data_IF_620570043182
#
_entry.id   IF_620570043182
#
_cell.length_a   1.000
_cell.length_b   1.000
_cell.length_c   1.000
_cell.angle_alpha   90.00
_cell.angle_beta   90.00
_cell.angle_gamma   90.00
#
_symmetry.space_group_name_H-M   'P 1'
#
loop_
_entity.id
_entity.type
_entity.pdbx_description
1 polymer ?
#
# COMPACT_ATOMS: atom_id res chain seq x y z
N UNK A 1 6.82 27.83 9.12
CA UNK A 1 7.28 26.57 10.05
C UNK A 1 6.59 25.68 9.17
N UNK A 2 7.23 24.47 8.09
CA UNK A 2 6.13 23.41 7.49
C UNK A 2 5.86 22.59 8.56
N UNK A 3 4.20 22.58 8.73
CA UNK A 3 3.64 21.10 9.21
C UNK A 3 3.42 19.89 8.52
N UNK A 4 3.52 18.85 8.80
CA UNK A 4 2.73 17.77 8.26
C UNK A 4 1.45 17.32 9.20
N UNK A 5 0.67 16.86 8.48
CA UNK A 5 -0.37 16.52 8.93
C UNK A 5 -0.70 15.00 8.29
N UNK A 6 -1.55 14.40 9.34
CA UNK A 6 -2.16 12.97 8.59
C UNK A 6 -3.23 12.98 7.81
N UNK A 7 -3.47 12.75 6.78
CA UNK A 7 -4.98 12.79 5.84
C UNK A 7 -5.14 11.85 5.47
N UNK A 8 -5.07 10.07 5.29
CA UNK A 8 -5.14 9.09 4.68
C UNK A 8 -6.38 8.81 4.81
N UNK A 9 -7.17 9.56 6.09
CA UNK A 9 -8.72 8.98 5.82
C UNK A 9 -9.68 9.91 5.00
N UNK A 10 -8.91 11.43 5.10
CA UNK A 10 -9.89 12.59 4.13
C UNK A 10 -9.49 12.33 2.84
N UNK A 11 -8.43 11.76 2.37
CA UNK A 11 -7.93 11.63 1.28
C UNK A 11 -8.49 10.25 0.42
N UNK A 12 -9.02 9.53 1.57
CA UNK A 12 -9.83 7.91 0.71
C UNK A 12 -8.54 6.94 0.65
N UNK A 13 -7.38 7.30 1.29
CA UNK A 13 -6.20 6.09 1.40
C UNK A 13 -6.48 5.17 2.74
N UNK A 14 -7.21 3.58 2.08
CA UNK A 14 -7.52 2.80 3.04
C UNK A 14 -6.42 1.72 2.86
N UNK A 15 -5.15 1.60 3.93
CA UNK A 15 -4.21 0.39 3.03
C UNK A 15 -3.65 0.08 4.46
N UNK A 16 -3.56 -1.11 4.55
CA UNK A 16 -2.55 -1.73 5.31
C UNK A 16 -1.57 -2.97 5.35
N UNK A 17 -0.91 -2.52 5.26
CA UNK A 17 0.57 -3.01 5.07
C UNK A 17 0.65 -5.10 5.99
N UNK A 18 1.25 -5.74 5.14
CA UNK A 18 1.56 -7.51 6.15
C UNK A 18 2.91 -6.91 5.95
N UNK A 19 3.41 -7.23 6.55
CA UNK A 19 5.12 -8.01 6.29
C UNK A 19 5.05 -8.85 7.30
N UNK A 20 5.37 -10.70 6.73
CA UNK A 20 4.63 -11.47 7.77
C UNK A 20 4.32 -11.28 9.00
N UNK A 21 4.62 -12.74 9.77
CA UNK A 21 3.60 -12.38 10.91
C UNK A 21 4.28 -12.01 11.80
N UNK A 22 3.86 -11.28 12.97
CA UNK A 22 4.26 -10.33 13.78
C UNK A 22 6.01 -10.65 14.70
N UNK A 23 5.43 -12.06 14.85
CA UNK A 23 6.60 -12.62 15.26
C UNK A 23 7.82 -12.56 14.79
N UNK A 24 7.79 -12.72 13.63
CA UNK A 24 8.76 -12.56 12.82
C UNK A 24 10.03 -14.15 12.79
N UNK A 25 9.38 -15.50 12.98
CA UNK A 25 10.47 -16.28 12.98
C UNK A 25 11.02 -16.69 11.85
N UNK A 26 11.14 -16.29 10.47
CA UNK A 26 12.06 -16.51 9.33
C UNK A 26 12.54 -15.30 8.99
N UNK A 27 13.77 -15.52 8.45
CA UNK A 27 14.72 -14.35 8.04
C UNK A 27 14.03 -14.03 6.57
N UNK A 28 13.24 -14.34 6.25
CA UNK A 28 12.27 -13.82 4.70
C UNK A 28 10.86 -13.06 5.69
N UNK A 29 10.44 -13.04 6.46
CA UNK A 29 9.56 -12.36 7.03
C UNK A 29 10.34 -11.08 7.66
N UNK A 30 11.43 -10.79 8.12
CA UNK A 30 12.13 -9.88 8.45
C UNK A 30 12.30 -8.96 7.32
N UNK A 31 12.78 -9.74 6.17
CA UNK A 31 13.43 -8.29 4.89
C UNK A 31 11.78 -8.44 4.22
N UNK A 32 10.67 -8.80 4.30
CA UNK A 32 9.87 -9.21 3.22
C UNK A 32 8.62 -8.34 3.81
N UNK A 33 8.32 -7.57 2.65
CA UNK A 33 7.43 -6.70 2.78
C UNK A 33 7.06 -4.87 2.28
N UNK A 34 6.36 -4.61 1.70
CA UNK A 34 6.26 -3.21 1.34
C UNK A 34 6.99 -2.67 0.21
N UNK A 35 6.02 -1.20 -0.08
CA UNK A 35 7.05 -0.93 -1.40
C UNK A 35 5.70 0.19 -1.99
N UNK A 36 6.33 0.78 -2.35
CA UNK A 36 5.71 2.69 -2.69
C UNK A 36 6.42 3.27 -3.98
N UNK A 37 5.59 3.24 -4.97
CA UNK A 37 5.79 3.99 -5.87
C UNK A 37 4.63 5.15 -6.21
N UNK A 38 5.15 6.12 -7.05
CA UNK A 38 4.20 6.92 -7.53
C UNK A 38 4.53 6.75 -9.58
N UNK A 39 3.39 6.92 -9.78
CA UNK A 39 3.11 6.42 -11.59
C UNK A 39 1.52 6.62 -11.80
N UNK A 40 1.89 7.41 -12.62
CA UNK A 40 0.54 8.10 -13.67
C UNK A 40 0.08 6.41 -14.27
N UNK A 41 -0.92 5.77 -14.08
CA UNK A 41 -1.06 4.28 -14.44
C UNK A 41 -2.13 4.93 -15.75
N UNK A 42 -2.99 5.61 -15.54
CA UNK A 42 -4.38 5.96 -16.66
C UNK A 42 -3.63 6.74 -17.63
N UNK A 43 -2.47 7.93 -17.14
CA UNK A 43 -2.13 8.26 -18.28
C UNK A 43 -2.36 10.26 -18.10
N UNK A 44 -3.59 10.25 -17.13
CA UNK A 44 -4.10 11.47 -16.92
C UNK A 44 -3.52 12.89 -16.82
N UNK A 45 -2.39 12.26 -16.36
CA UNK A 45 -1.27 13.63 -15.64
C UNK A 45 -1.11 13.39 -14.33
N UNK A 46 -1.89 12.85 -13.55
CA UNK A 46 -1.97 12.94 -11.89
C UNK A 46 -1.12 12.00 -11.96
N UNK A 47 0.12 12.14 -11.05
CA UNK A 47 1.03 11.06 -10.13
C UNK A 47 -0.06 10.04 -9.38
N UNK A 48 -0.35 8.68 -9.58
CA UNK A 48 -0.46 7.45 -8.73
C UNK A 48 -0.14 7.18 -7.77
N UNK A 49 -0.92 6.30 -6.65
CA UNK A 49 0.13 5.65 -5.72
C UNK A 49 0.07 4.40 -5.90
N UNK A 50 1.03 3.58 -5.61
CA UNK A 50 1.14 2.22 -5.73
C UNK A 50 1.89 1.52 -4.34
N UNK A 51 0.42 0.87 -3.75
CA UNK A 51 1.22 0.55 -2.76
C UNK A 51 1.48 -1.42 -2.61
N UNK A 52 2.65 -1.46 -2.17
CA UNK A 52 3.26 -3.36 -2.28
C UNK A 52 2.14 -3.71 -1.07
N UNK A 53 2.20 -4.71 -0.74
CA UNK A 53 1.45 -5.56 0.48
C UNK A 53 2.57 -6.51 0.28
N UNK A 54 2.38 -7.72 0.81
CA UNK A 54 3.21 -8.64 1.18
C UNK A 54 2.23 -9.57 2.39
N UNK A 55 2.78 -10.44 2.65
CA UNK A 55 1.87 -11.49 3.09
C UNK A 55 2.77 -11.84 4.32
N UNK A 56 1.69 -13.13 5.16
CA UNK A 56 2.28 -14.15 5.90
C UNK A 56 2.34 -15.62 5.57
N UNK A 57 3.15 -16.45 5.96
CA UNK A 57 3.33 -18.01 5.41
C UNK A 57 1.95 -18.46 5.65
N UNK A 58 1.27 -18.48 6.91
CA UNK A 58 -0.07 -18.93 6.45
C UNK A 58 -1.25 -18.03 6.01
N UNK A 59 -1.26 -16.84 5.13
CA UNK A 59 -2.18 -16.57 4.48
C UNK A 59 -1.56 -16.87 3.00
N UNK A 60 -0.30 -17.10 2.73
CA UNK A 60 0.40 -17.66 1.34
C UNK A 60 -0.34 -18.86 1.31
N UNK A 61 0.41 -19.57 2.28
CA UNK A 61 -0.19 -21.31 1.64
C UNK A 61 -2.05 -21.42 1.75
N UNK A 62 -2.87 -20.12 2.14
CA UNK A 62 -4.27 -20.29 2.31
C UNK A 62 -4.74 -19.81 1.09
N UNK A 63 -3.80 -18.97 0.54
CA UNK A 63 -4.17 -18.46 -0.99
C UNK A 63 -4.95 -17.14 -0.93
N UNK A 64 -4.96 -16.52 0.47
CA UNK A 64 -5.51 -15.38 0.71
C UNK A 64 -4.52 -14.27 1.14
N UNK A 65 -3.49 -14.12 0.37
CA UNK A 65 -2.49 -12.93 0.66
C UNK A 65 -3.00 -11.96 0.46
N UNK A 66 -2.62 -10.92 0.97
CA UNK A 66 -3.33 -9.29 0.69
C UNK A 66 -2.39 -8.72 -0.71
N UNK A 67 -3.50 -8.25 -0.97
CA UNK A 67 -3.18 -7.58 -2.88
C UNK A 67 -2.34 -6.08 -2.18
N UNK A 68 -1.62 -5.94 -3.70
CA UNK A 68 -0.97 -4.38 -3.73
C UNK A 68 -2.56 -3.80 -4.10
N UNK A 69 -2.15 -2.57 -3.85
CA UNK A 69 -3.53 -1.74 -4.45
C UNK A 69 -2.81 -0.67 -5.30
N UNK A 70 -3.78 0.01 -5.99
CA UNK A 70 -3.17 1.51 -7.16
C UNK A 70 -4.53 2.26 -6.40
N UNK A 71 -4.15 3.29 -6.11
CA UNK A 71 -4.95 4.44 -5.66
C UNK A 71 -4.64 5.88 -6.48
N UNK A 72 -6.05 5.47 -7.52
CA UNK A 72 -5.89 6.64 -8.66
C UNK A 72 -5.85 7.96 -8.16
N UNK A 73 -5.04 8.93 -8.30
CA UNK A 73 -5.27 10.17 -8.21
C UNK A 73 -6.11 11.17 -8.73
N UNK A 74 -7.70 11.86 -7.90
CA UNK A 74 -8.72 12.11 -8.33
C UNK A 74 -8.21 14.12 -8.62
N UNK A 75 -6.94 14.30 -8.73
CA UNK A 75 -6.35 15.52 -8.76
C UNK A 75 -7.27 16.63 -7.69
N UNK A 76 -7.48 16.29 -6.29
CA UNK A 76 -8.28 17.38 -6.04
C UNK A 76 -7.88 17.03 -4.31
N UNK A 77 -6.64 16.04 -4.42
CA UNK A 77 -6.09 16.27 -2.71
C UNK A 77 -6.70 14.44 -2.17
N UNK A 78 -7.31 13.64 -3.03
CA UNK A 78 -8.46 12.53 -2.85
C UNK A 78 -7.90 11.39 -3.84
N UNK A 79 -8.05 10.37 -3.29
CA UNK A 79 -7.71 9.05 -4.14
C UNK A 79 -8.83 7.74 -4.23
N UNK A 80 -8.98 7.22 -5.18
CA UNK A 80 -10.04 6.21 -5.84
C UNK A 80 -8.94 4.51 -5.41
N UNK A 81 -9.89 3.63 -4.83
CA UNK A 81 -8.87 2.56 -4.88
C UNK A 81 -9.28 1.52 -6.54
N UNK A 82 -8.20 1.03 -7.37
CA UNK A 82 -9.03 0.91 -8.17
C UNK A 82 -8.51 -0.72 -8.94
#
# INVERSE_FOLDING_TARGET
>A
MDQFVEVPATAGIKFMLTSGDPEKRYIIEAKGGGGVAWIDYDGDGFPDLFLVNGTTFEQWRRGDSPRSRIFRNNGDGTFTDV
#
